data_IF_367635906488
#
_entry.id   IF_367635906488
#
_cell.length_a   1.000
_cell.length_b   1.000
_cell.length_c   1.000
_cell.angle_alpha   90.00
_cell.angle_beta   90.00
_cell.angle_gamma   90.00
#
_symmetry.space_group_name_H-M   'P 1'
#
loop_
_entity.id
_entity.type
_entity.pdbx_description
1 polymer ?
#
# COMPACT_ATOMS: atom_id res chain seq x y z
N UNK A 1 -16.54 -4.61 -0.06
CA UNK A 1 -15.63 -5.29 -0.36
C UNK A 1 -15.05 -6.49 0.73
N UNK A 2 -15.12 -7.82 0.35
CA UNK A 2 -14.93 -8.84 1.41
C UNK A 2 -13.16 -8.95 1.19
N UNK A 3 -12.56 -9.81 2.74
CA UNK A 3 -11.61 -9.58 3.30
C UNK A 3 -10.08 -10.00 1.91
N UNK A 4 -10.14 -10.60 1.37
CA UNK A 4 -9.44 -11.21 -0.21
C UNK A 4 -9.37 -9.96 -0.95
N UNK A 5 -10.28 -9.27 -0.96
CA UNK A 5 -10.46 -8.09 -2.11
C UNK A 5 -9.82 -6.52 -1.75
N UNK A 6 -10.34 -6.36 0.13
CA UNK A 6 -9.04 -5.25 0.61
C UNK A 6 -7.97 -5.68 0.73
N UNK A 7 -7.06 -7.30 0.90
CA UNK A 7 -5.87 -7.18 0.97
C UNK A 7 -5.35 -6.46 -0.72
N UNK A 8 -6.05 -7.23 -1.73
CA UNK A 8 -5.46 -6.58 -2.99
C UNK A 8 -5.30 -5.45 -3.17
N UNK A 9 -6.40 -4.71 -2.66
CA UNK A 9 -6.75 -3.45 -2.41
C UNK A 9 -5.48 -2.19 -2.40
N UNK A 10 -5.34 -2.80 -1.26
CA UNK A 10 -3.97 -2.43 -0.25
C UNK A 10 -2.95 -2.34 -1.16
N UNK A 11 -2.50 -4.10 -2.00
CA UNK A 11 -1.39 -4.51 -2.54
C UNK A 11 -1.55 -3.43 -3.77
N UNK A 12 -2.33 -3.48 -4.87
CA UNK A 12 -2.92 -2.29 -5.60
C UNK A 12 -2.28 -0.67 -5.37
N UNK A 13 -3.06 -0.52 -4.68
CA UNK A 13 -2.46 1.13 -4.13
C UNK A 13 -1.06 1.29 -3.79
N UNK A 14 -0.63 0.19 -2.91
CA UNK A 14 0.75 0.18 -2.51
C UNK A 14 1.73 0.28 -3.87
N UNK A 15 1.27 -0.01 -5.09
CA UNK A 15 2.11 -0.10 -6.05
C UNK A 15 1.88 1.33 -6.90
N UNK A 16 0.44 1.72 -6.94
CA UNK A 16 0.28 3.50 -7.42
C UNK A 16 0.87 4.28 -6.98
N UNK A 17 1.05 4.39 -5.55
CA UNK A 17 1.38 5.25 -4.63
C UNK A 17 3.43 4.84 -4.33
N UNK A 18 3.77 4.18 -4.85
CA UNK A 18 5.19 4.38 -4.95
C UNK A 18 5.82 4.10 -6.04
N UNK A 19 4.85 3.94 -7.33
CA UNK A 19 4.71 4.13 -8.68
C UNK A 19 5.02 5.34 -9.10
N UNK A 20 4.38 6.54 -8.30
CA UNK A 20 4.36 7.90 -8.69
C UNK A 20 5.25 8.59 -8.03
N UNK A 21 6.02 7.77 -6.45
CA UNK A 21 7.20 8.37 -5.80
C UNK A 21 8.23 8.38 -6.73
N UNK A 22 8.11 7.42 -7.53
CA UNK A 22 9.84 7.06 -8.44
C UNK A 22 9.58 7.58 -10.08
N UNK A 23 8.51 8.78 -9.96
CA UNK A 23 8.19 9.02 -11.40
C UNK A 23 7.68 7.99 -12.35
N UNK A 24 7.15 6.30 -12.08
CA UNK A 24 7.30 5.80 -13.43
C UNK A 24 5.42 5.08 -13.14
N UNK A 25 4.98 4.45 -14.50
CA UNK A 25 3.84 3.98 -14.23
C UNK A 25 3.86 3.32 -13.33
N UNK A 26 2.52 2.83 -12.95
CA UNK A 26 2.29 1.53 -12.09
C UNK A 26 2.55 0.57 -13.01
N UNK A 27 3.03 -0.46 -12.43
CA UNK A 27 3.71 -1.97 -13.70
C UNK A 27 2.27 -2.81 -13.47
N UNK A 28 2.30 -3.49 -14.60
CA UNK A 28 1.24 -4.46 -14.90
C UNK A 28 1.10 -5.58 -13.51
N UNK A 29 0.00 -5.74 -12.68
CA UNK A 29 -0.31 -5.75 -11.46
C UNK A 29 -1.09 -7.44 -11.96
N UNK A 30 -0.73 -8.63 -10.28
CA UNK A 30 -1.96 -9.71 -10.97
C UNK A 30 -2.94 -9.22 -10.50
N UNK A 31 -4.06 -10.54 -10.81
CA UNK A 31 -5.30 -10.85 -10.04
C UNK A 31 -5.61 -11.71 -9.48
N UNK A 32 -4.79 -11.93 -8.26
CA UNK A 32 -4.94 -13.44 -7.83
C UNK A 32 -6.28 -13.50 -7.00
N UNK A 33 -7.09 -14.30 -6.83
CA UNK A 33 -8.12 -14.99 -6.42
C UNK A 33 -8.42 -15.81 -5.53
N UNK A 34 -7.09 -16.72 -4.91
CA UNK A 34 -6.66 -17.25 -3.65
C UNK A 34 -5.78 -16.79 -2.81
N UNK A 35 -6.00 -17.56 -1.49
CA UNK A 35 -5.07 -16.94 -0.11
C UNK A 35 -3.60 -17.03 -0.67
N UNK A 36 -2.95 -17.64 -1.10
CA UNK A 36 -1.72 -17.99 -1.20
C UNK A 36 -1.42 -16.77 -2.23
N UNK A 37 -2.02 -16.67 -3.77
CA UNK A 37 -1.94 -15.20 -4.85
C UNK A 37 -2.09 -14.15 -3.85
N UNK A 38 -3.20 -13.83 -3.11
CA UNK A 38 -3.44 -12.49 -2.57
C UNK A 38 -1.89 -12.14 -1.45
N UNK A 39 -1.79 -13.30 -0.74
CA UNK A 39 -0.94 -13.08 0.58
C UNK A 39 0.49 -12.79 -0.17
N UNK A 40 0.81 -13.17 -1.71
CA UNK A 40 2.37 -12.86 -2.26
C UNK A 40 2.30 -11.67 -2.89
N UNK A 41 1.16 -11.12 -3.07
CA UNK A 41 0.45 -9.80 -4.11
C UNK A 41 0.87 -8.74 -2.97
N UNK A 42 0.39 -9.04 -1.69
CA UNK A 42 0.55 -7.64 -0.54
C UNK A 42 1.66 -7.84 0.07
N UNK A 43 2.87 -8.84 -0.39
CA UNK A 43 3.59 -8.95 0.74
C UNK A 43 4.84 -8.15 -0.66
N UNK A 44 4.46 -8.96 -2.00
CA UNK A 44 5.49 -7.94 -2.67
C UNK A 44 5.59 -6.61 -2.75
N UNK A 45 4.18 -6.21 -2.62
CA UNK A 45 3.29 -4.69 -2.81
C UNK A 45 4.42 -3.60 -1.70
N UNK A 46 4.51 -4.45 -0.56
CA UNK A 46 5.44 -3.83 0.62
C UNK A 46 6.60 -3.55 -0.02
N UNK A 47 7.58 -4.82 -0.17
CA UNK A 47 8.73 -4.72 -0.89
C UNK A 47 9.18 -3.94 -1.73
N UNK A 48 8.08 -3.87 -2.64
CA UNK A 48 8.77 -2.83 -3.89
C UNK A 48 8.26 -1.06 -2.98
N UNK A 49 7.59 -0.92 -2.33
CA UNK A 49 7.46 0.35 -1.92
C UNK A 49 8.76 0.70 -0.85
N UNK A 50 8.87 -0.43 -0.46
CA UNK A 50 10.31 -0.56 0.37
C UNK A 50 11.62 0.21 -0.03
N UNK A 51 11.66 -0.96 -1.42
CA UNK A 51 12.79 -0.70 -2.21
C UNK A 51 12.72 0.80 -2.64
N UNK A 52 11.65 1.52 -2.67
CA UNK A 52 11.59 2.52 -3.99
C UNK A 52 11.76 3.79 -2.83
N UNK A 53 11.08 3.54 -1.49
CA UNK A 53 11.45 4.37 -0.02
C UNK A 53 13.09 4.76 0.44
N UNK A 54 13.55 3.63 0.25
CA UNK A 54 14.94 3.47 0.84
C UNK A 54 16.00 3.93 -0.10
N UNK A 55 15.46 4.31 -2.00
CA UNK A 55 16.04 4.92 -2.48
C UNK A 55 16.14 6.76 -2.61
N UNK A 56 15.00 6.57 -1.82
CA UNK A 56 14.74 7.93 -2.62
C UNK A 56 15.88 9.10 -1.44
N UNK A 57 16.11 10.37 -2.18
CA UNK A 57 16.71 11.27 -2.00
C UNK A 57 16.17 12.67 -1.30
N UNK A 58 16.84 13.27 -0.80
CA UNK A 58 15.90 14.51 0.09
C UNK A 58 15.30 15.52 -1.22
N UNK A 59 15.78 15.42 -2.73
CA UNK A 59 15.20 16.30 -3.70
C UNK A 59 14.27 15.63 -4.20
N UNK A 60 13.67 14.36 -3.81
CA UNK A 60 12.63 13.64 -4.19
C UNK A 60 11.84 13.60 -3.32
N UNK A 61 12.04 13.44 -2.03
CA UNK A 61 11.03 14.10 -1.08
C UNK A 61 9.99 15.18 -1.24
N UNK A 62 11.18 16.37 -1.36
CA UNK A 62 10.52 17.61 -1.51
C UNK A 62 9.97 17.82 -3.32
N UNK A 63 10.41 17.20 -4.34
CA UNK A 63 9.17 17.24 -5.80
C UNK A 63 7.84 16.91 -5.04
N UNK A 64 7.56 17.20 -6.27
CA UNK A 64 6.11 16.94 -6.56
C UNK A 64 5.87 15.87 -7.84
N UNK A 65 5.31 14.77 -7.02
CA UNK A 65 5.15 13.79 -7.70
C UNK A 65 3.57 12.90 -8.10
N UNK A 66 3.19 12.67 -9.16
CA UNK A 66 1.88 11.89 -8.84
C UNK A 66 1.80 11.00 -7.97
N UNK A 67 0.25 10.49 -7.99
CA UNK A 67 -0.41 9.53 -6.97
C UNK A 67 -1.77 9.18 -6.52
N UNK A 68 -1.82 8.31 -6.16
CA UNK A 68 -3.99 8.18 -6.14
C UNK A 68 -4.83 9.49 -5.82
N UNK A 69 -4.12 9.96 -4.91
CA UNK A 69 -4.77 11.51 -3.99
C UNK A 69 -4.36 12.55 -4.74
N UNK A 70 -4.16 12.51 -6.01
CA UNK A 70 -3.00 13.47 -6.65
C UNK A 70 -1.77 13.92 -6.52
N UNK A 71 -1.42 15.14 -7.23
CA UNK A 71 -0.26 15.70 -7.32
C UNK A 71 0.33 16.63 -6.14
N UNK A 72 1.28 16.05 -5.20
CA UNK A 72 1.88 16.47 -4.22
C UNK A 72 3.67 15.83 -4.15
N UNK A 73 4.25 16.94 -2.89
CA UNK A 73 5.12 16.60 -2.94
C UNK A 73 5.64 14.77 -2.27
N UNK A 74 6.76 14.33 -2.31
CA UNK A 74 7.00 13.28 -1.95
C UNK A 74 6.96 12.92 -0.69
N UNK A 75 6.71 13.81 0.43
CA UNK A 75 6.63 13.55 2.08
C UNK A 75 4.88 13.87 2.03
N UNK A 76 4.31 14.22 1.37
CA UNK A 76 2.91 14.28 1.62
C UNK A 76 2.09 12.99 0.35
N UNK A 77 2.92 12.63 0.21
CA UNK A 77 2.68 11.13 -0.69
C UNK A 77 2.55 10.69 0.09
N UNK A 78 4.21 9.81 1.10
CA UNK A 78 3.99 9.37 1.91
C UNK A 78 3.45 9.44 3.21
N UNK A 79 2.86 10.11 3.63
CA UNK A 79 2.17 10.52 4.47
C UNK A 79 0.35 10.24 4.14
N UNK A 80 0.18 10.07 3.03
CA UNK A 80 -0.70 9.99 2.42
C UNK A 80 -1.14 8.29 1.99
N UNK A 81 0.12 7.62 1.65
CA UNK A 81 0.57 6.25 1.55
C UNK A 81 -0.43 5.73 2.80
N UNK A 82 0.48 5.75 3.92
CA UNK A 82 0.22 5.72 5.52
C UNK A 82 -0.93 6.14 6.24
N UNK A 83 -1.95 6.50 5.46
CA UNK A 83 -2.98 7.18 6.28
C UNK A 83 -3.96 5.92 5.72
N UNK A 84 -3.58 5.54 3.88
CA UNK A 84 -4.33 4.57 3.62
C UNK A 84 -4.25 3.46 4.36
N UNK A 85 -2.59 2.84 4.82
CA UNK A 85 -2.99 1.49 5.04
C UNK A 85 -3.44 1.34 6.75
N UNK A 86 -3.14 2.39 7.08
CA UNK A 86 -3.69 2.24 8.64
C UNK A 86 -5.25 2.34 8.62
N UNK A 87 -5.75 3.44 7.92
CA UNK A 87 -7.00 3.13 7.62
C UNK A 87 -7.86 1.71 6.97
N UNK A 88 -7.26 0.85 6.14
CA UNK A 88 -8.01 -0.54 5.55
C UNK A 88 -7.28 -0.89 6.49
N UNK A 89 -5.97 -1.15 7.85
CA UNK A 89 -5.45 -2.12 8.19
C UNK A 89 -6.57 -2.12 9.13
N UNK A 90 -7.38 -0.90 9.58
CA UNK A 90 -8.49 -0.59 10.80
C UNK A 90 -9.72 -1.50 10.56
N UNK A 91 -10.28 -1.81 8.88
CA UNK A 91 -11.27 -2.62 8.55
C UNK A 91 -10.48 -4.01 8.66
N UNK A 92 -9.41 -3.89 8.19
CA UNK A 92 -8.93 -5.70 7.86
C UNK A 92 -9.21 -6.41 10.12
N UNK A 93 -8.78 -5.55 10.55
CA UNK A 93 -9.16 -6.06 12.17
C UNK A 93 -10.49 -6.37 12.28
N UNK A 94 -11.58 -5.62 11.54
CA UNK A 94 -12.89 -5.68 11.91
C UNK A 94 -13.66 -7.30 11.47
N UNK A 95 -12.88 -7.45 9.91
CA UNK A 95 -13.14 -9.02 9.65
C UNK A 95 -12.45 -9.55 10.39
N UNK A 96 -11.27 -9.56 10.75
CA UNK A 96 -10.46 -10.83 11.42
C UNK A 96 -11.57 -10.84 13.32
N UNK A 97 -12.05 -10.02 13.76
CA UNK A 97 -12.62 -10.10 14.61
C UNK A 97 -13.90 -10.35 14.73
N UNK A 98 -14.77 -10.43 13.64
CA UNK A 98 -16.20 -11.15 13.36
C UNK A 98 -16.44 -12.29 13.09
N UNK A 99 -14.76 -12.97 12.69
CA UNK A 99 -14.57 -14.55 12.38
C UNK A 99 -13.96 -15.25 13.83
N UNK A 100 -13.86 -14.73 14.88
CA UNK A 100 -13.22 -14.89 15.96
C UNK A 100 -11.83 -15.07 16.34
N UNK A 101 -11.10 -14.20 15.04
CA UNK A 101 -9.44 -14.19 15.19
C UNK A 101 -9.17 -12.75 16.01
N UNK A 102 -8.31 -12.91 17.07
CA UNK A 102 -7.67 -11.90 17.23
C UNK A 102 -6.68 -10.99 16.45
N UNK A 103 -6.73 -10.00 16.11
CA UNK A 103 -5.81 -9.26 15.15
C UNK A 103 -4.51 -8.99 16.04
N UNK A 104 -3.45 -9.63 15.14
CA UNK A 104 -2.17 -8.26 15.91
C UNK A 104 -2.13 -7.09 16.40
N UNK A 105 -1.21 -7.30 17.69
CA UNK A 105 -1.02 -5.62 18.00
C UNK A 105 -0.69 -4.76 17.18
N UNK A 106 -1.07 -3.41 17.95
CA UNK A 106 -0.68 -1.99 16.60
C UNK A 106 0.76 -1.60 17.50
N UNK A 107 1.46 -1.69 16.00
CA UNK A 107 2.90 -0.65 16.41
C UNK A 107 3.32 0.05 15.51
N UNK A 108 3.18 1.24 15.84
CA UNK A 108 4.06 2.25 15.07
C UNK A 108 5.50 1.86 15.26
#
# INVERSE_FOLDING_TARGET
MNFGELMAHIATTNYQFCAGLKDAQTPELPKPNDKAGITKFLSDSFQYCSDVIGGMTEAQLAAVHDSPDGRMPGREVLLAMYIHVAHHRGQAEIYLRDNGIKPPGYRI
#
